data_IF_468546659006
#
_entry.id   IF_468546659006
#
_cell.length_a   1.000
_cell.length_b   1.000
_cell.length_c   1.000
_cell.angle_alpha   90.00
_cell.angle_beta   90.00
_cell.angle_gamma   90.00
#
_symmetry.space_group_name_H-M   'P 1'
#
loop_
_entity.id
_entity.type
_entity.pdbx_description
1 polymer ?
#
# COMPACT_ATOMS: atom_id res chain seq x y z
N UNK A 1 -0.13 2.51 -15.76
CA UNK A 1 -1.04 2.30 -14.91
C UNK A 1 -2.27 3.63 -14.69
N UNK A 2 -3.27 4.18 -15.02
CA UNK A 2 -4.25 5.08 -15.17
C UNK A 2 -4.37 5.16 -13.60
N UNK A 3 -4.55 6.09 -13.28
CA UNK A 3 -4.90 6.65 -12.03
C UNK A 3 -6.43 7.33 -12.09
N UNK A 4 -7.32 6.41 -10.92
CA UNK A 4 -8.64 6.79 -10.86
C UNK A 4 -8.84 7.81 -10.53
N UNK A 5 -9.95 9.04 -11.05
CA UNK A 5 -10.21 10.27 -10.89
C UNK A 5 -10.89 10.41 -9.15
N UNK A 6 -10.85 9.43 -8.41
CA UNK A 6 -11.64 9.14 -7.49
C UNK A 6 -10.56 8.94 -6.15
N UNK A 7 -9.69 8.94 -6.54
CA UNK A 7 -8.12 8.35 -5.32
C UNK A 7 -8.17 9.27 -5.37
N UNK A 8 -7.10 10.71 -5.49
CA UNK A 8 -6.72 12.02 -4.94
C UNK A 8 -8.25 12.26 -3.97
N UNK A 9 -8.96 12.42 -4.35
CA UNK A 9 -10.14 13.05 -3.60
C UNK A 9 -10.44 12.34 -2.16
N UNK A 10 -10.08 11.21 -2.61
CA UNK A 10 -10.44 9.81 -1.78
C UNK A 10 -9.38 10.20 -0.27
N UNK A 11 -8.04 10.15 -0.96
CA UNK A 11 -6.88 10.67 -0.69
C UNK A 11 -6.65 11.99 0.58
N UNK A 12 -7.19 12.78 0.34
CA UNK A 12 -7.48 14.36 0.53
C UNK A 12 -9.10 14.61 1.38
N UNK A 13 -9.81 13.96 1.60
CA UNK A 13 -11.22 13.35 2.01
C UNK A 13 -11.15 13.61 3.74
N UNK A 14 -11.54 14.42 4.54
CA UNK A 14 -11.33 14.35 6.13
C UNK A 14 -12.73 13.36 6.56
N UNK A 15 -12.46 12.68 7.51
CA UNK A 15 -13.22 11.19 7.84
C UNK A 15 -13.50 11.55 8.78
N UNK A 16 -14.24 10.98 9.37
CA UNK A 16 -15.09 11.05 10.76
C UNK A 16 -15.73 12.71 11.50
N UNK A 17 -15.76 12.74 10.67
CA UNK A 17 -16.66 14.47 10.78
C UNK A 17 -18.49 13.75 11.10
N UNK A 18 -18.45 14.39 11.89
CA UNK A 18 -20.75 14.38 12.36
C UNK A 18 -21.20 14.69 11.22
N UNK A 19 -22.51 14.20 10.59
CA UNK A 19 -23.29 14.98 9.16
C UNK A 19 -23.79 15.72 9.85
N UNK A 20 -23.53 16.64 9.35
CA UNK A 20 -24.77 17.74 9.70
C UNK A 20 -26.11 17.66 9.14
N UNK A 21 -26.63 16.37 8.50
CA UNK A 21 -28.09 16.54 8.10
C UNK A 21 -28.58 15.03 9.01
N UNK A 22 -27.94 14.47 9.58
CA UNK A 22 -28.46 13.30 10.39
C UNK A 22 -27.55 13.52 12.09
N UNK A 23 -27.54 14.94 12.34
CA UNK A 23 -26.82 15.09 13.75
C UNK A 23 -27.25 14.48 15.35
N UNK A 24 -28.73 13.94 15.37
CA UNK A 24 -29.29 13.43 16.35
C UNK A 24 -29.22 12.47 16.43
N UNK A 25 -28.89 11.71 14.94
CA UNK A 25 -28.86 9.92 14.88
C UNK A 25 -27.64 9.31 15.51
N UNK A 26 -27.59 7.97 16.26
CA UNK A 26 -26.47 7.31 16.16
C UNK A 26 -26.31 6.92 14.44
N UNK A 27 -24.91 6.47 14.90
CA UNK A 27 -23.81 6.38 14.09
C UNK A 27 -23.87 7.15 12.62
N UNK A 28 -23.81 8.51 12.95
CA UNK A 28 -23.99 9.31 12.07
C UNK A 28 -22.28 10.05 11.65
N UNK A 29 -21.34 9.49 12.12
CA UNK A 29 -20.08 10.18 11.66
C UNK A 29 -20.14 9.56 10.13
N UNK A 30 -19.14 10.50 9.52
CA UNK A 30 -19.13 10.52 7.96
C UNK A 30 -17.31 9.42 7.61
N UNK A 31 -18.18 8.47 7.43
CA UNK A 31 -16.97 7.42 7.33
C UNK A 31 -16.90 6.68 5.97
N UNK A 32 -17.81 6.70 5.21
CA UNK A 32 -18.08 6.64 3.51
C UNK A 32 -17.99 7.48 3.08
N UNK A 33 -17.22 6.63 1.53
CA UNK A 33 -17.12 7.88 0.57
C UNK A 33 -17.46 6.86 -0.75
N UNK A 34 -18.04 8.08 -1.73
CA UNK A 34 -18.58 7.22 -2.87
C UNK A 34 -17.62 7.62 -4.25
N UNK A 35 -17.40 6.24 -4.95
CA UNK A 35 -16.74 6.56 -6.61
C UNK A 35 -17.12 6.49 -7.67
N UNK A 36 -18.26 6.47 -7.58
CA UNK A 36 -19.15 6.83 -8.60
C UNK A 36 -19.90 8.59 -8.98
N UNK A 37 -20.06 8.99 -7.74
CA UNK A 37 -20.07 10.51 -7.82
C UNK A 37 -19.05 11.52 -8.09
N UNK A 38 -19.42 12.59 -8.28
CA UNK A 38 -18.78 13.40 -8.82
C UNK A 38 -18.47 14.67 -7.69
N UNK A 39 -19.74 14.56 -6.82
CA UNK A 39 -19.38 15.24 -5.39
C UNK A 39 -18.49 14.05 -4.31
N UNK A 40 -17.58 14.63 -3.97
CA UNK A 40 -16.52 13.51 -3.32
C UNK A 40 -16.45 14.35 -2.03
N UNK A 41 -17.20 14.47 -1.15
CA UNK A 41 -17.32 14.42 0.35
C UNK A 41 -17.44 13.41 1.02
N UNK A 42 -17.09 12.96 2.56
CA UNK A 42 -17.39 11.55 3.08
C UNK A 42 -18.90 12.11 3.79
N UNK A 43 -19.32 10.85 4.01
CA UNK A 43 -20.74 10.74 4.36
C UNK A 43 -21.15 9.76 5.18
N UNK A 44 -22.14 9.78 5.75
CA UNK A 44 -22.68 9.06 6.82
C UNK A 44 -23.33 7.84 6.52
N UNK A 45 -23.72 6.60 7.37
CA UNK A 45 -24.42 5.63 7.02
C UNK A 45 -26.23 5.67 6.38
N UNK A 46 -26.47 6.65 6.86
CA UNK A 46 -27.81 7.02 6.60
C UNK A 46 -28.10 7.84 5.21
N UNK A 47 -26.95 8.54 5.07
CA UNK A 47 -26.50 9.28 3.59
C UNK A 47 -26.41 8.44 2.26
N UNK A 48 -25.76 7.50 2.99
CA UNK A 48 -25.99 6.39 1.92
C UNK A 48 -26.87 5.46 1.31
N UNK A 49 -28.11 5.49 2.37
CA UNK A 49 -28.82 4.44 1.99
C UNK A 49 -30.11 5.62 1.61
N UNK A 50 -30.07 6.82 1.62
CA UNK A 50 -31.11 7.81 0.60
C UNK A 50 -30.14 8.20 -0.50
N UNK A 51 -29.26 8.29 -1.29
CA UNK A 51 -28.51 9.30 -1.89
C UNK A 51 -27.71 8.19 -2.74
N UNK A 52 -26.87 7.37 -1.73
CA UNK A 52 -25.85 6.50 -2.65
C UNK A 52 -25.97 4.44 -2.94
N UNK A 53 -27.28 4.35 -2.71
CA UNK A 53 -28.17 2.75 -2.55
C UNK A 53 -27.68 1.71 -3.90
N UNK A 54 -27.08 2.60 -4.89
CA UNK A 54 -26.94 1.98 -5.74
C UNK A 54 -25.39 2.09 -6.48
N UNK A 55 -24.96 2.78 -5.83
CA UNK A 55 -23.39 3.47 -5.90
C UNK A 55 -22.62 2.60 -5.36
N UNK A 56 -21.18 2.24 -5.99
CA UNK A 56 -20.31 2.26 -5.32
C UNK A 56 -19.86 2.80 -4.04
N UNK A 57 -19.78 2.23 -2.73
CA UNK A 57 -19.41 3.34 -1.71
C UNK A 57 -18.27 2.31 -0.95
N UNK A 58 -17.29 2.67 -0.34
CA UNK A 58 -16.15 2.57 0.25
C UNK A 58 -16.24 2.74 1.72
N UNK A 59 -15.87 1.86 2.76
CA UNK A 59 -16.09 2.28 4.47
C UNK A 59 -14.92 2.43 4.83
N UNK A 60 -13.97 3.49 5.38
CA UNK A 60 -13.30 4.06 5.68
C UNK A 60 -13.53 3.34 7.24
N UNK A 61 -12.13 3.31 7.95
CA UNK A 61 -11.97 2.70 9.43
C UNK A 61 -11.24 3.65 9.70
N UNK A 62 -10.73 3.89 11.35
CA UNK A 62 -9.85 3.87 11.54
C UNK A 62 -8.71 2.62 12.54
N UNK A 63 -7.24 3.25 12.54
CA UNK A 63 -6.05 2.16 13.14
C UNK A 63 -5.59 3.07 13.86
N UNK A 64 -5.57 3.26 14.77
CA UNK A 64 -4.71 4.07 15.63
C UNK A 64 -4.35 5.52 15.19
N UNK A 65 -5.78 6.47 15.13
CA UNK A 65 -5.94 7.23 14.26
C UNK A 65 -5.40 7.78 13.22
N UNK A 66 -5.40 6.86 12.52
CA UNK A 66 -5.67 6.56 11.05
C UNK A 66 -6.42 6.33 9.96
N UNK A 67 -7.08 6.43 8.93
CA UNK A 67 -7.47 6.02 8.17
C UNK A 67 -7.17 4.81 7.31
N UNK A 68 -8.19 3.77 7.40
CA UNK A 68 -7.60 2.33 6.51
C UNK A 68 -9.00 2.10 5.88
N UNK A 69 -8.78 1.59 4.95
CA UNK A 69 -9.91 0.48 3.94
C UNK A 69 -9.59 -0.72 3.86
N UNK A 70 -10.48 -1.93 4.31
CA UNK A 70 -10.28 -2.95 3.55
C UNK A 70 -9.57 -3.58 2.05
N UNK A 71 -8.91 -4.58 2.47
CA UNK A 71 -8.93 -4.93 0.96
C UNK A 71 -9.70 -5.53 0.26
N UNK A 72 -10.62 -6.09 0.66
CA UNK A 72 -11.86 -6.93 0.41
C UNK A 72 -12.16 -5.48 -0.45
N UNK A 73 -12.45 -3.89 -0.24
CA UNK A 73 -13.37 -3.42 -0.59
C UNK A 73 -12.72 -2.39 -1.46
N UNK A 74 -11.50 -2.43 -2.13
CA UNK A 74 -11.06 -1.61 -2.48
C UNK A 74 -9.95 -2.28 -3.87
N UNK A 75 -9.56 -3.86 -3.60
CA UNK A 75 -9.38 -4.34 -4.67
C UNK A 75 -10.12 -4.00 -5.93
N UNK A 76 -11.38 -4.26 -5.58
CA UNK A 76 -12.30 -4.54 -6.64
C UNK A 76 -12.35 -3.54 -7.84
N UNK A 77 -11.46 -2.06 -7.47
CA UNK A 77 -11.95 -1.07 -8.01
C UNK A 77 -10.22 -0.37 -8.40
N UNK A 78 -9.36 -0.91 -7.32
CA UNK A 78 -8.31 -0.27 -7.79
C UNK A 78 -7.25 -1.42 -7.82
N UNK A 79 -6.22 -1.19 -8.83
CA UNK A 79 -4.68 -2.11 -8.74
C UNK A 79 -3.95 -1.64 -7.01
N UNK A 80 -3.78 -2.38 -6.37
CA UNK A 80 -3.16 -2.42 -4.60
C UNK A 80 -1.69 -3.10 -5.18
N UNK A 81 -1.51 -3.94 -5.68
CA UNK A 81 0.06 -4.35 -5.83
C UNK A 81 1.16 -3.63 -5.63
N UNK A 82 2.25 -3.95 -4.85
CA UNK A 82 2.92 -3.27 -3.72
C UNK A 82 2.08 -2.46 -2.90
N UNK A 83 1.49 -2.25 -2.36
CA UNK A 83 0.86 -1.92 -1.41
C UNK A 83 1.19 -2.42 -0.09
N UNK A 84 1.93 -2.42 0.69
CA UNK A 84 1.56 -3.08 2.11
C UNK A 84 0.20 -3.71 2.63
N UNK A 85 0.04 -4.57 3.04
CA UNK A 85 -1.27 -4.73 3.61
C UNK A 85 -1.31 -4.92 5.56
N UNK A 86 -1.83 -4.56 5.86
CA UNK A 86 -1.56 -5.11 7.75
C UNK A 86 -2.96 -5.91 7.97
N UNK A 87 -3.55 -6.62 8.92
CA UNK A 87 -4.18 -7.59 10.00
C UNK A 87 -4.49 -7.36 10.57
N UNK A 88 -5.44 -6.52 11.16
CA UNK A 88 -6.06 -5.42 11.92
C UNK A 88 -7.92 -5.88 12.56
N UNK A 89 -8.09 -6.43 13.38
CA UNK A 89 -9.05 -6.60 13.77
C UNK A 89 -9.52 -8.17 12.55
N UNK A 90 -8.78 -8.92 12.81
CA UNK A 90 -8.93 -10.49 11.39
C UNK A 90 -9.24 -10.10 10.22
N UNK A 91 -9.29 -8.70 9.62
CA UNK A 91 -9.20 -8.02 8.34
C UNK A 91 -8.31 -7.49 8.08
N UNK A 92 -7.76 -8.09 6.16
CA UNK A 92 -6.50 -7.42 5.65
C UNK A 92 -6.90 -5.79 4.80
N UNK A 93 -6.20 -4.95 5.57
CA UNK A 93 -6.80 -3.42 5.55
C UNK A 93 -5.17 -2.77 4.83
N UNK A 94 -5.45 -1.77 4.52
CA UNK A 94 -4.50 -0.83 3.73
C UNK A 94 -4.91 0.58 4.64
N UNK A 95 -3.27 1.10 5.20
CA UNK A 95 -3.65 2.82 5.01
C UNK A 95 -3.86 3.56 3.89
N UNK A 96 -4.43 4.57 4.11
CA UNK A 96 -4.96 5.59 2.92
C UNK A 96 -3.50 6.20 2.99
N UNK A 97 -3.26 7.09 3.65
CA UNK A 97 -1.95 8.15 3.43
C UNK A 97 -0.94 7.38 4.48
N UNK A 98 0.37 7.98 4.38
CA UNK A 98 1.54 7.76 5.17
C UNK A 98 1.17 7.97 6.43
N UNK A 99 2.10 7.49 7.19
CA UNK A 99 2.14 7.83 8.71
C UNK A 99 3.18 8.18 9.69
N UNK A 100 3.57 8.83 10.41
CA UNK A 100 5.10 8.95 11.14
C UNK A 100 5.30 7.89 11.57
N UNK A 101 6.64 7.78 10.97
CA UNK A 101 7.67 6.77 11.48
C UNK A 101 7.87 6.95 13.46
N UNK A 102 7.74 5.75 13.85
CA UNK A 102 7.99 5.76 15.37
C UNK A 102 10.10 5.97 15.22
N UNK A 103 10.20 6.78 15.79
CA UNK A 103 11.77 7.09 16.28
C UNK A 103 12.14 5.38 17.05
N UNK A 104 12.87 4.96 16.56
CA UNK A 104 13.35 3.23 16.90
C UNK A 104 14.55 3.92 17.63
N UNK A 105 14.58 4.47 18.55
CA UNK A 105 15.77 4.39 19.61
C UNK A 105 16.83 3.67 19.98
N UNK A 106 16.21 2.32 19.48
CA UNK A 106 16.79 1.18 19.80
C UNK A 106 17.50 0.77 18.58
N UNK A 107 18.80 0.42 18.36
CA UNK A 107 19.45 -0.05 17.34
C UNK A 107 18.59 -1.51 16.75
N UNK A 108 17.85 -1.22 16.08
CA UNK A 108 16.77 -2.50 16.01
C UNK A 108 17.38 -2.55 13.78
N UNK A 109 17.55 -3.87 14.08
CA UNK A 109 17.81 -4.32 12.69
C UNK A 109 17.47 -3.77 11.48
N UNK A 110 17.91 -2.72 10.40
CA UNK A 110 17.95 -2.04 9.47
C UNK A 110 16.43 -3.14 8.95
N UNK A 111 15.48 -2.56 8.68
CA UNK A 111 14.51 -3.47 7.47
C UNK A 111 15.06 -3.22 6.55
N UNK A 112 15.21 -4.45 5.42
CA UNK A 112 15.24 -4.61 4.03
C UNK A 112 14.86 -3.71 3.31
N UNK A 113 13.68 -3.46 3.39
CA UNK A 113 12.37 -3.23 3.00
C UNK A 113 11.94 -1.56 3.07
N UNK A 114 12.18 -0.58 2.31
CA UNK A 114 11.85 0.67 2.52
C UNK A 114 10.65 1.36 1.45
N UNK A 115 9.44 2.03 1.79
CA UNK A 115 8.70 2.73 0.93
C UNK A 115 9.60 3.79 0.15
N UNK A 116 9.00 3.61 -1.01
CA UNK A 116 10.07 4.46 -2.36
C UNK A 116 9.48 5.91 -1.74
N UNK A 117 8.44 6.33 -1.36
CA UNK A 117 8.19 7.41 -1.42
C UNK A 117 8.65 8.23 0.20
N UNK A 118 8.05 7.68 1.22
CA UNK A 118 8.28 7.98 2.67
C UNK A 118 9.38 7.42 3.48
N UNK A 119 10.25 6.45 2.94
CA UNK A 119 10.89 5.88 3.31
C UNK A 119 10.83 5.25 4.82
N UNK A 120 9.75 4.60 4.83
CA UNK A 120 8.99 3.90 6.18
C UNK A 120 9.83 2.38 6.20
N UNK A 121 9.95 2.05 6.78
CA UNK A 121 10.14 0.57 6.78
C UNK A 121 9.10 -0.09 6.56
N UNK A 122 8.91 -1.32 5.69
CA UNK A 122 7.81 -2.29 5.55
C UNK A 122 8.39 -3.79 6.02
N UNK A 123 7.80 -4.43 6.37
CA UNK A 123 7.82 -5.31 6.77
C UNK A 123 8.10 -6.56 5.60
N UNK A 124 7.49 -6.88 4.25
CA UNK A 124 7.82 -7.29 3.25
C UNK A 124 8.19 -6.68 2.01
N UNK A 125 8.46 -6.97 1.50
CA UNK A 125 9.04 -6.61 0.03
C UNK A 125 8.06 -6.13 -0.93
N UNK A 126 7.08 -5.22 0.05
CA UNK A 126 6.15 -3.99 -0.70
C UNK A 126 7.07 -2.84 -1.25
N UNK A 127 6.30 -2.51 -2.00
CA UNK A 127 7.09 -0.62 -2.57
C UNK A 127 6.37 0.14 -1.94
N UNK A 128 5.68 0.48 -1.56
CA UNK A 128 5.01 1.50 -0.81
C UNK A 128 4.00 1.10 0.45
N UNK A 129 4.16 2.33 1.35
CA UNK A 129 3.41 2.13 2.83
C UNK A 129 1.71 2.11 2.90
N UNK A 130 1.80 2.49 2.31
CA UNK A 130 0.23 3.50 1.77
C UNK A 130 -0.13 3.77 0.66
N UNK A 131 -1.40 4.09 0.37
CA UNK A 131 -2.34 4.26 -1.17
C UNK A 131 -1.41 5.72 -1.62
N UNK A 132 -1.65 6.86 -0.61
CA UNK A 132 -1.01 7.90 -1.19
C UNK A 132 0.64 7.81 -1.70
N UNK A 133 1.12 7.14 -1.21
CA UNK A 133 2.63 6.86 -1.58
C UNK A 133 2.76 6.00 -2.78
N UNK A 134 1.65 5.15 -3.22
CA UNK A 134 1.53 4.43 -4.57
C UNK A 134 1.30 5.36 -5.27
N UNK A 135 0.47 6.26 -5.44
CA UNK A 135 0.09 7.62 -6.05
C UNK A 135 1.30 8.51 -6.11
N UNK A 136 1.70 8.81 -5.08
CA UNK A 136 2.89 9.67 -5.83
C UNK A 136 4.27 9.48 -6.42
N UNK A 137 4.12 7.78 -5.82
CA UNK A 137 5.10 6.94 -7.17
C UNK A 137 4.62 6.73 -8.33
N UNK A 138 3.37 6.59 -9.12
CA UNK A 138 3.08 7.07 -10.19
C UNK A 138 3.14 8.26 -10.87
N UNK A 139 2.59 9.17 -10.35
CA UNK A 139 2.85 10.68 -10.59
C UNK A 139 4.52 10.84 -11.19
N UNK A 140 5.27 10.24 -10.02
CA UNK A 140 6.58 10.55 -10.27
C UNK A 140 7.06 9.86 -11.43
N UNK A 141 6.74 8.84 -11.79
CA UNK A 141 7.05 7.64 -12.99
C UNK A 141 6.59 7.91 -14.04
N UNK A 142 5.41 9.11 -14.17
CA UNK A 142 5.03 9.31 -15.79
C UNK A 142 6.00 11.01 -15.84
N UNK A 143 5.54 11.72 -15.00
CA UNK A 143 6.66 13.10 -15.13
C UNK A 143 8.46 12.22 -15.58
N UNK A 144 8.72 11.56 -14.87
CA UNK A 144 10.03 10.74 -15.65
C UNK A 144 10.13 10.37 -17.26
N UNK A 145 9.05 9.72 -17.49
CA UNK A 145 8.53 9.23 -18.66
C UNK A 145 8.10 10.00 -19.82
N UNK A 146 7.51 11.75 -19.35
CA UNK A 146 7.46 12.52 -20.00
C UNK A 146 9.14 13.19 -20.12
N UNK A 147 9.50 13.15 -19.03
CA UNK A 147 11.53 14.25 -19.60
C UNK A 147 11.58 12.95 -20.49
N UNK A 148 12.19 12.00 -20.49
CA UNK A 148 12.99 11.04 -21.41
C UNK A 148 12.37 11.36 -22.99
N UNK A 149 10.79 10.89 -23.14
CA UNK A 149 9.87 11.23 -24.38
C UNK A 149 10.41 12.58 -25.14
N UNK A 150 10.72 13.91 -24.37
CA UNK A 150 11.17 15.12 -25.06
C UNK A 150 12.54 15.29 -25.42
N UNK A 151 13.64 14.41 -25.12
CA UNK A 151 14.81 14.38 -25.29
C UNK A 151 15.65 13.72 -26.74
N UNK A 152 14.37 12.84 -27.14
CA UNK A 152 14.62 11.82 -28.42
C UNK A 152 13.94 12.85 -29.62
N UNK A 153 14.24 13.93 -29.50
CA UNK A 153 14.01 14.78 -31.06
C UNK A 153 14.92 15.63 -31.36
N UNK A 154 16.18 15.54 -31.43
CA UNK A 154 17.24 16.06 -31.97
C UNK A 154 18.25 15.25 -32.69
N UNK A 155 18.72 15.05 -33.12
CA UNK A 155 19.91 14.68 -33.50
C UNK A 155 19.85 13.20 -34.41
N UNK A 156 19.25 12.98 -35.26
CA UNK A 156 19.28 12.80 -36.79
C UNK A 156 19.43 13.08 -38.03
N UNK A 157 20.61 13.68 -38.08
CA UNK A 157 21.02 14.29 -39.89
C UNK A 157 22.60 14.27 -39.72
N UNK A 158 23.20 13.73 -40.21
CA UNK A 158 25.03 14.12 -40.73
C UNK A 158 25.50 12.79 -39.29
N UNK A 159 25.76 11.82 -40.45
CA UNK A 159 27.28 11.28 -41.04
C UNK A 159 26.96 9.89 -41.42
N UNK A 160 27.13 9.97 -43.38
CA UNK A 160 27.48 9.44 -44.39
C UNK A 160 28.95 9.42 -43.92
N UNK A 161 29.73 8.38 -43.98
CA UNK A 161 30.95 7.21 -44.88
C UNK A 161 31.93 6.78 -43.44
N UNK A 162 32.45 5.90 -43.68
CA UNK A 162 33.37 4.96 -44.41
C UNK A 162 33.79 3.49 -43.38
N UNK A 163 33.82 2.96 -44.50
CA UNK A 163 33.74 1.44 -44.57
C UNK A 163 35.25 0.62 -44.07
N UNK A 164 35.25 -0.80 -43.99
CA UNK A 164 35.50 -1.93 -42.84
C UNK A 164 37.31 -2.25 -42.96
N UNK A 165 37.41 -2.32 -41.80
CA UNK A 165 38.66 -3.69 -41.86
C UNK A 165 38.18 -4.45 -41.07
N UNK A 166 38.63 -5.49 -40.91
CA UNK A 166 38.95 -7.18 -40.66
C UNK A 166 40.14 -7.21 -39.65
N UNK A 167 39.74 -8.48 -38.91
CA UNK A 167 40.64 -9.14 -38.81
C UNK A 167 40.91 -9.17 -37.00
N UNK A 168 40.93 -10.35 -36.33
CA UNK A 168 40.87 -12.17 -36.19
C UNK A 168 41.19 -12.34 -34.93
N UNK A 169 40.63 -13.85 -34.72
CA UNK A 169 41.44 -14.52 -33.54
C UNK A 169 41.69 -13.89 -32.30
N UNK A 170 41.94 -15.16 -31.50
CA UNK A 170 41.46 -16.49 -31.53
C UNK A 170 41.46 -17.21 -29.68
N UNK A 171 40.54 -18.46 -29.95
CA UNK A 171 41.03 -19.27 -28.98
C UNK A 171 41.10 -19.23 -27.41
N UNK A 172 40.35 -19.95 -26.70
CA UNK A 172 40.93 -20.51 -25.14
C UNK A 172 39.53 -21.41 -24.38
N UNK A 173 39.80 -22.48 -25.16
CA UNK A 173 39.16 -23.57 -24.23
C UNK A 173 39.32 -24.06 -22.29
N UNK A 174 38.56 -24.30 -22.19
CA UNK A 174 37.94 -25.76 -21.36
C UNK A 174 37.93 -25.90 -19.86
N UNK A 175 37.06 -26.24 -19.54
CA UNK A 175 36.70 -27.74 -18.57
C UNK A 175 36.01 -27.86 -17.85
N UNK A 176 35.49 -28.76 -18.17
CA UNK A 176 34.16 -29.72 -17.52
C UNK A 176 34.54 -29.91 -15.98
N UNK A 177 33.85 -30.21 -15.34
CA UNK A 177 34.29 -31.22 -14.13
C UNK A 177 32.80 -31.05 -13.45
N UNK A 178 32.27 -31.91 -13.34
CA UNK A 178 31.01 -33.14 -13.38
C UNK A 178 31.10 -33.07 -11.58
N UNK A 179 29.90 -33.38 -10.97
CA UNK A 179 29.74 -33.43 -9.32
C UNK A 179 28.48 -33.65 -8.71
N UNK A 180 27.62 -34.82 -8.59
CA UNK A 180 26.19 -35.09 -8.51
C UNK A 180 26.24 -34.95 -7.04
N UNK A 181 24.62 -34.92 -6.79
CA UNK A 181 24.03 -35.54 -5.08
C UNK A 181 23.80 -34.70 -4.22
N UNK A 182 23.04 -34.69 -3.79
CA UNK A 182 21.79 -34.80 -3.26
C UNK A 182 21.18 -33.98 -2.27
N UNK A 183 19.70 -34.41 -2.79
CA UNK A 183 18.43 -34.25 -1.84
C UNK A 183 18.49 -34.32 -0.49
N UNK A 184 18.33 -33.22 0.46
CA UNK A 184 18.06 -33.02 1.67
C UNK A 184 16.80 -32.34 2.00
N UNK A 185 15.97 -32.31 2.34
CA UNK A 185 14.67 -31.54 2.96
C UNK A 185 15.27 -31.30 4.35
N UNK A 186 14.93 -29.86 5.23
CA UNK A 186 15.02 -30.02 6.34
C UNK A 186 13.93 -30.01 6.85
N UNK A 187 13.57 -30.15 7.96
CA UNK A 187 11.74 -30.53 8.57
C UNK A 187 11.53 -29.27 9.24
N UNK A 188 10.10 -29.67 9.03
CA UNK A 188 8.74 -28.59 9.40
C UNK A 188 8.92 -28.26 11.23
N UNK A 189 9.71 -27.03 11.40
CA UNK A 189 9.98 -26.45 12.61
C UNK A 189 8.02 -25.75 13.03
N UNK A 190 7.55 -26.30 14.01
CA UNK A 190 6.87 -25.99 14.84
C UNK A 190 6.47 -24.81 14.92
N UNK A 191 5.46 -24.07 14.69
CA UNK A 191 5.04 -22.43 15.08
C UNK A 191 4.84 -22.43 16.25
N UNK A 192 5.66 -21.91 17.28
CA UNK A 192 4.92 -21.52 18.55
C UNK A 192 4.11 -20.19 18.79
N UNK A 193 2.76 -20.79 19.10
CA UNK A 193 1.64 -20.27 19.28
C UNK A 193 2.01 -19.17 20.30
N UNK A 194 2.47 -18.05 20.82
CA UNK A 194 2.49 -17.03 21.65
C UNK A 194 1.00 -16.83 21.93
N UNK A 195 0.22 -17.45 23.39
CA UNK A 195 -0.52 -17.37 23.93
C UNK A 195 0.17 -15.82 24.90
N UNK A 196 -0.84 -15.13 24.37
CA UNK A 196 -1.40 -13.48 25.17
C UNK A 196 -2.08 -14.05 26.64
N UNK A 197 -1.08 -13.71 27.36
CA UNK A 197 -2.26 -13.65 29.08
C UNK A 197 -3.17 -12.92 29.01
N UNK A 198 -4.39 -12.88 29.43
CA UNK A 198 -5.87 -12.21 29.47
C UNK A 198 -5.14 -11.67 31.11
N UNK A 199 -5.36 -10.07 30.90
CA UNK A 199 -5.28 -9.97 31.77
C UNK A 199 -6.72 -9.94 33.39
N UNK A 200 -6.47 -10.92 34.41
CA UNK A 200 -7.50 -10.89 35.26
C UNK A 200 -8.49 -10.40 35.22
N UNK A 201 -9.77 -10.59 35.26
CA UNK A 201 -11.07 -9.74 35.56
C UNK A 201 -11.06 -9.83 37.16
N UNK A 202 -10.60 -7.93 37.38
CA UNK A 202 -10.55 -7.94 39.30
C UNK A 202 -12.11 -8.13 39.70
N UNK A 203 -12.47 -9.17 40.37
CA UNK A 203 -13.55 -9.29 41.41
C UNK A 203 -13.57 -8.07 42.69
N UNK A 204 -14.91 -7.42 42.24
CA UNK A 204 -15.33 -6.47 43.37
C UNK A 204 -15.25 -7.72 44.29
N UNK A 205 -14.92 -6.70 45.83
CA UNK A 205 -15.37 -7.37 47.06
C UNK A 205 -16.92 -7.27 47.34
N UNK A 206 -17.47 -8.22 47.87
CA UNK A 206 -18.94 -7.85 48.39
C UNK A 206 -19.08 -7.13 49.64
N UNK A 207 -20.34 -6.21 48.90
CA UNK A 207 -20.15 -5.56 50.19
C UNK A 207 -20.66 -5.83 51.55
N UNK A 208 -19.86 -5.98 52.58
CA UNK A 208 -20.69 -6.46 53.78
C UNK A 208 -21.83 -5.97 54.39
N UNK A 209 -22.46 -6.54 55.66
CA UNK A 209 -23.48 -6.45 55.89
C UNK A 209 -23.94 -4.59 56.49
#
# INVERSE_FOLDING_TARGET
MLVPPWLEPLLSTTFFTICQSHISLPRNECNMFCIDCSHRSAFCFYCKSIWHQHHRVIQIRRSSYHDVVRVSEIDKVLDISGVQTYVINSAKVIFLNERPQPKTNYGGKSSSHLCRICRRSLLDPFCFCSLGCKLVGIKKNKERNKKLGSTGKRGEEERRTLGPSKEDDEFGEGNEISGKQRDRLPPLQQAYSNSRRRKGIHQRAPLGP
#
